data_IF_927408386392
#
_entry.id   IF_927408386392
#
_cell.length_a   1.000
_cell.length_b   1.000
_cell.length_c   1.000
_cell.angle_alpha   90.00
_cell.angle_beta   90.00
_cell.angle_gamma   90.00
#
_symmetry.space_group_name_H-M   'P 1'
#
loop_
_entity.id
_entity.type
_entity.pdbx_description
1 polymer ?
#
# COMPACT_ATOMS: atom_id res chain seq x y z
N UNK A 1 0.41 3.50 -3.64
CA UNK A 1 0.09 2.23 -4.19
C UNK A 1 -0.56 2.03 -5.48
N UNK A 2 -0.46 2.01 -6.59
CA UNK A 2 -1.51 2.23 -7.96
C UNK A 2 -1.60 0.84 -8.04
N UNK A 3 -3.08 1.27 -8.86
CA UNK A 3 -3.42 0.21 -9.52
C UNK A 3 -2.95 -0.70 -10.62
N UNK A 4 -2.83 -1.44 -11.53
CA UNK A 4 -2.07 -1.60 -12.42
C UNK A 4 -2.37 -0.76 -13.49
N UNK A 5 -3.39 0.17 -13.75
CA UNK A 5 -4.06 1.50 -14.73
C UNK A 5 -3.53 1.97 -14.19
N UNK A 6 -2.63 2.33 -13.43
CA UNK A 6 -2.34 4.02 -12.38
C UNK A 6 -3.13 4.61 -11.46
N UNK A 7 -4.31 3.80 -11.18
CA UNK A 7 -5.26 5.01 -10.36
C UNK A 7 -4.93 4.36 -8.71
N UNK A 8 -5.43 5.15 -8.07
CA UNK A 8 -5.11 5.09 -6.95
C UNK A 8 -5.71 4.07 -6.21
N UNK A 9 -4.64 2.72 -5.51
CA UNK A 9 -5.09 1.87 -4.87
C UNK A 9 -5.08 2.08 -3.42
N UNK A 10 -5.36 3.19 -2.54
CA UNK A 10 -4.96 3.63 -1.26
C UNK A 10 -6.29 3.13 -0.24
N UNK A 11 -8.02 3.14 -0.43
CA UNK A 11 -8.74 2.55 -0.53
C UNK A 11 -8.67 1.31 0.00
N UNK A 12 -8.56 0.73 -1.41
CA UNK A 12 -8.70 -1.02 -1.05
C UNK A 12 -7.78 -1.80 -0.56
N UNK A 13 -6.23 -0.85 -0.70
CA UNK A 13 -5.36 -1.28 0.54
C UNK A 13 -5.55 -1.33 2.10
N UNK A 14 -5.92 0.47 2.48
CA UNK A 14 -6.23 0.13 4.09
C UNK A 14 -7.63 -0.86 4.20
N UNK A 15 -8.45 -1.75 3.16
CA UNK A 15 -9.69 -1.92 3.80
C UNK A 15 -9.11 -3.43 3.70
N UNK A 16 -8.29 -3.72 3.14
CA UNK A 16 -7.76 -5.29 3.21
C UNK A 16 -6.39 -5.54 4.00
N UNK A 17 -5.70 -4.39 4.47
CA UNK A 17 -4.99 -4.25 5.82
C UNK A 17 -5.79 -4.65 7.00
N UNK A 18 -7.04 -3.48 7.66
CA UNK A 18 -7.94 -3.91 8.20
C UNK A 18 -8.84 -4.76 7.99
N UNK A 19 -8.98 -5.58 7.46
CA UNK A 19 -9.57 -6.81 7.57
C UNK A 19 -8.79 -7.85 8.03
N UNK A 20 -7.84 -7.74 7.77
CA UNK A 20 -6.49 -8.43 8.24
C UNK A 20 -5.71 -8.66 9.40
N UNK A 21 -6.34 -7.32 10.19
CA UNK A 21 -6.45 -7.42 11.68
C UNK A 21 -5.22 -5.94 11.94
N UNK A 22 -4.95 -5.64 10.57
CA UNK A 22 -3.81 -4.30 10.99
C UNK A 22 -4.80 -3.44 11.60
N UNK A 23 -4.18 -2.09 12.48
CA UNK A 23 -4.65 -0.91 13.15
C UNK A 23 -3.79 0.06 12.51
N UNK A 24 -4.41 1.30 11.74
CA UNK A 24 -3.72 2.25 10.80
C UNK A 24 -4.11 3.93 11.93
N UNK A 25 -3.26 4.06 12.14
CA UNK A 25 -3.35 5.33 12.87
C UNK A 25 -2.46 6.88 11.55
N UNK A 26 -3.76 7.57 11.29
CA UNK A 26 -3.23 8.43 10.64
C UNK A 26 -2.62 9.84 10.52
N UNK A 27 -2.73 10.17 12.28
CA UNK A 27 -1.44 11.05 12.61
C UNK A 27 -0.67 10.53 13.01
N UNK A 28 -0.21 9.73 13.10
CA UNK A 28 1.24 9.10 13.01
C UNK A 28 1.65 8.10 11.96
N UNK A 29 0.98 7.95 10.98
CA UNK A 29 1.08 7.50 9.27
C UNK A 29 1.42 6.61 9.89
N UNK A 30 1.08 5.31 10.74
CA UNK A 30 1.31 4.26 11.58
C UNK A 30 0.34 3.02 10.84
N UNK A 31 1.57 1.66 11.05
CA UNK A 31 0.33 0.59 10.71
C UNK A 31 1.04 -0.25 11.71
N UNK A 32 0.16 -1.20 12.26
CA UNK A 32 0.10 -1.85 13.27
C UNK A 32 -0.15 -3.31 13.20
N UNK A 33 0.06 -4.43 13.79
CA UNK A 33 -0.33 -5.67 13.99
C UNK A 33 0.27 -6.14 15.56
N UNK A 34 -1.18 -6.82 16.01
CA UNK A 34 -0.61 -7.69 17.39
C UNK A 34 -0.12 -8.83 17.27
N UNK A 35 0.58 -9.49 17.82
CA UNK A 35 0.82 -10.97 18.02
C UNK A 35 1.44 -11.01 16.19
N UNK A 36 2.68 -10.55 15.98
CA UNK A 36 3.57 -10.51 14.60
C UNK A 36 3.25 -11.70 13.96
N UNK A 37 2.51 -11.68 12.85
CA UNK A 37 2.37 -12.80 12.16
C UNK A 37 3.17 -12.42 10.87
N UNK A 38 2.65 -13.22 9.75
CA UNK A 38 2.69 -13.51 8.19
C UNK A 38 1.49 -13.33 7.82
N UNK A 39 1.12 -12.08 7.24
CA UNK A 39 -0.12 -12.31 6.22
C UNK A 39 -0.04 -11.95 4.97
N UNK A 40 -1.47 -12.73 4.34
CA UNK A 40 -0.74 -12.73 2.79
C UNK A 40 -2.49 -11.44 2.20
N UNK A 41 -1.85 -10.72 1.49
CA UNK A 41 -3.01 -9.45 1.02
C UNK A 41 -3.21 -10.15 -0.48
N UNK A 42 -4.23 -10.04 -0.42
CA UNK A 42 -5.11 -10.11 -2.16
C UNK A 42 -4.72 -9.12 -3.18
N UNK A 43 -3.34 -8.91 -3.03
CA UNK A 43 -2.57 -7.98 -4.09
C UNK A 43 -1.57 -9.05 -4.70
N UNK A 44 -1.79 -8.63 -6.08
CA UNK A 44 -0.70 -9.24 -7.12
C UNK A 44 0.20 -8.08 -7.35
N UNK A 45 1.95 -8.07 -7.17
CA UNK A 45 3.12 -6.74 -7.67
C UNK A 45 2.93 -7.08 -9.07
N UNK A 46 3.14 -6.24 -9.95
CA UNK A 46 2.78 -6.27 -11.53
C UNK A 46 4.12 -5.36 -12.12
N UNK A 47 4.58 -4.54 -11.05
CA UNK A 47 5.83 -3.61 -12.13
C UNK A 47 6.07 -2.22 -10.78
N UNK A 48 6.78 -1.64 -11.41
CA UNK A 48 7.37 -0.32 -10.62
C UNK A 48 7.81 0.51 -12.01
N UNK A 49 7.56 2.10 -11.14
CA UNK A 49 7.87 3.22 -12.23
C UNK A 49 8.94 3.57 -11.48
N UNK A 50 9.82 4.18 -11.51
CA UNK A 50 11.02 5.06 -11.14
C UNK A 50 10.94 6.36 -11.31
N UNK A 51 10.33 6.95 -12.12
CA UNK A 51 9.64 8.43 -12.74
C UNK A 51 8.33 8.76 -11.67
N UNK A 52 7.50 8.09 -11.01
CA UNK A 52 5.97 8.08 -10.37
C UNK A 52 6.07 9.52 -9.63
N UNK A 53 7.14 10.63 -9.80
CA UNK A 53 7.12 12.07 -9.08
C UNK A 53 7.77 11.42 -7.73
N UNK A 54 7.59 12.39 -6.65
CA UNK A 54 7.64 12.72 -5.37
C UNK A 54 7.40 11.68 -4.39
N UNK A 55 7.48 11.04 -3.28
CA UNK A 55 6.83 10.55 -2.50
C UNK A 55 6.08 11.71 -1.47
N UNK A 56 5.85 11.14 -0.26
CA UNK A 56 4.78 11.89 0.46
C UNK A 56 5.89 12.95 1.54
N UNK A 57 7.25 12.86 1.26
CA UNK A 57 8.45 13.55 1.48
C UNK A 57 8.88 14.56 0.59
N UNK A 58 8.29 14.62 -0.04
CA UNK A 58 8.42 15.24 -1.53
C UNK A 58 10.33 14.87 -2.19
N UNK A 59 10.56 13.66 -1.74
CA UNK A 59 11.91 12.96 -2.30
C UNK A 59 11.26 11.82 -3.51
N UNK A 60 12.65 12.29 -4.75
CA UNK A 60 12.11 10.64 -5.77
C UNK A 60 11.63 9.65 -5.16
N UNK A 61 10.83 9.09 -6.00
CA UNK A 61 10.29 7.76 -5.20
C UNK A 61 9.83 7.01 -6.54
N UNK A 62 10.13 6.07 -6.17
CA UNK A 62 9.60 4.57 -7.51
C UNK A 62 8.34 4.03 -7.16
N UNK A 63 7.33 4.10 -8.09
CA UNK A 63 5.82 4.06 -7.85
C UNK A 63 5.83 2.38 -8.37
N UNK A 64 5.11 1.86 -6.86
CA UNK A 64 4.59 0.40 -7.65
C UNK A 64 3.70 -0.22 -7.52
N UNK A 65 3.08 -0.70 -8.31
CA UNK A 65 1.67 -0.72 -9.39
C UNK A 65 1.32 -2.67 -8.74
N UNK A 66 0.29 -2.60 -8.11
CA UNK A 66 -0.35 -3.83 -8.45
C UNK A 66 -1.70 -3.86 -8.46
N UNK A 67 -2.09 -5.29 -8.76
CA UNK A 67 -3.45 -5.58 -9.15
C UNK A 67 -4.08 -6.47 -8.19
N UNK A 68 -5.57 -5.69 -7.82
CA UNK A 68 -6.35 -7.44 -6.95
C UNK A 68 -6.01 -8.59 -7.21
N UNK A 69 -6.41 -9.55 -6.66
CA UNK A 69 -6.47 -10.89 -6.99
C UNK A 69 -8.02 -11.62 -7.02
#
# INVERSE_FOLDING_TARGET
>A
MRRADGSAAGRAAVSALRAAGFRYSARHHRLTLEGGRAVTLPFRYVGADPDAGPNYTGRPAVGSYYTAC
#
